data_IF_278472969870
#
_entry.id   IF_278472969870
#
_cell.length_a   1.000
_cell.length_b   1.000
_cell.length_c   1.000
_cell.angle_alpha   90.00
_cell.angle_beta   90.00
_cell.angle_gamma   90.00
#
_symmetry.space_group_name_H-M   'P 1'
#
loop_
_entity.id
_entity.type
_entity.pdbx_description
1 polymer ?
#
# COMPACT_ATOMS: atom_id res chain seq x y z
N UNK A 1 28.76 12.93 2.12
CA UNK A 1 29.84 13.09 2.63
C UNK A 1 30.52 13.22 1.01
N UNK A 2 30.54 12.33 0.42
CA UNK A 2 31.53 12.36 -0.84
C UNK A 2 31.02 13.39 -1.98
N UNK A 3 29.49 12.82 -2.20
CA UNK A 3 28.52 13.44 -3.11
C UNK A 3 28.38 14.64 -2.53
N UNK A 4 28.18 15.53 -1.69
CA UNK A 4 28.14 16.76 -1.56
C UNK A 4 29.73 17.60 -2.02
N UNK A 5 30.96 17.21 -1.33
CA UNK A 5 32.00 17.32 -1.74
C UNK A 5 32.29 17.57 -3.25
N UNK A 6 31.40 16.84 -3.91
CA UNK A 6 31.63 16.75 -5.73
C UNK A 6 30.54 17.62 -5.84
N UNK A 7 30.03 18.53 -5.18
CA UNK A 7 28.93 19.36 -5.92
C UNK A 7 27.74 18.96 -5.99
N UNK A 8 27.17 17.87 -5.18
CA UNK A 8 25.78 17.07 -5.52
C UNK A 8 25.08 18.07 -4.80
N UNK A 9 23.79 18.94 -5.17
CA UNK A 9 22.64 19.85 -4.34
C UNK A 9 22.18 19.10 -3.28
N UNK A 10 21.77 17.78 -3.54
CA UNK A 10 20.68 16.61 -2.48
C UNK A 10 21.67 15.70 -2.47
N UNK A 11 21.39 15.04 -1.32
CA UNK A 11 21.93 13.90 -1.05
C UNK A 11 20.91 12.96 -0.53
N UNK A 12 20.72 11.39 -0.99
CA UNK A 12 20.20 10.84 -0.27
C UNK A 12 20.99 9.51 0.54
N UNK A 13 20.89 9.04 1.34
CA UNK A 13 21.13 7.75 1.96
C UNK A 13 19.78 6.67 2.55
N UNK A 14 20.25 5.45 2.11
CA UNK A 14 19.35 4.39 2.20
C UNK A 14 19.65 4.27 3.63
N UNK A 15 18.98 3.44 4.56
CA UNK A 15 19.50 3.03 5.58
C UNK A 15 18.80 1.96 5.83
N UNK A 16 19.44 1.23 6.90
CA UNK A 16 19.01 -0.32 7.47
C UNK A 16 18.28 -0.51 8.71
N UNK A 17 19.13 0.02 9.49
CA UNK A 17 18.53 0.60 10.69
C UNK A 17 17.21 1.85 11.42
N UNK A 18 16.20 1.26 11.65
CA UNK A 18 15.44 2.37 12.44
C UNK A 18 16.27 3.50 13.21
N UNK A 19 17.35 3.02 14.24
CA UNK A 19 17.72 3.87 14.94
C UNK A 19 18.74 4.89 14.77
N UNK A 20 18.66 4.82 13.02
CA UNK A 20 19.44 5.70 12.40
C UNK A 20 18.62 7.41 11.75
N UNK A 21 17.11 7.21 12.42
CA UNK A 21 16.25 8.21 12.08
C UNK A 21 15.49 8.27 13.37
N UNK A 22 16.37 8.24 14.13
CA UNK A 22 15.89 9.01 15.57
C UNK A 22 16.85 10.18 15.80
N UNK A 23 16.37 11.28 16.66
CA UNK A 23 16.42 12.55 16.31
C UNK A 23 18.12 12.92 16.41
N UNK A 24 18.90 12.49 17.18
CA UNK A 24 20.50 12.46 17.93
C UNK A 24 20.88 11.90 16.61
N UNK A 25 20.59 10.59 15.95
CA UNK A 25 21.31 10.13 15.03
C UNK A 25 21.03 10.36 13.89
N UNK A 26 19.94 10.71 13.66
CA UNK A 26 19.39 11.86 12.11
C UNK A 26 20.40 13.17 11.91
N UNK A 27 20.25 13.91 13.46
CA UNK A 27 21.62 15.05 12.95
C UNK A 27 22.87 15.15 12.61
N UNK A 28 23.39 13.25 13.52
CA UNK A 28 24.68 13.29 12.59
C UNK A 28 24.80 12.95 11.63
N UNK A 29 23.59 12.98 10.62
CA UNK A 29 23.82 12.04 9.38
C UNK A 29 23.78 13.89 8.38
N UNK A 30 22.83 14.52 8.90
CA UNK A 30 22.48 15.79 8.13
C UNK A 30 24.06 16.71 8.25
N UNK A 31 24.58 16.57 9.07
CA UNK A 31 26.16 17.34 9.53
C UNK A 31 26.87 16.58 8.78
N UNK A 32 26.69 15.38 8.53
CA UNK A 32 27.50 14.57 7.29
C UNK A 32 27.48 14.75 6.11
N UNK A 33 25.99 16.13 6.02
CA UNK A 33 26.21 16.49 4.35
C UNK A 33 24.75 15.33 3.74
N UNK A 34 24.47 14.44 4.60
CA UNK A 34 23.01 14.05 4.06
C UNK A 34 21.67 14.13 4.36
N UNK A 35 20.98 14.81 3.17
CA UNK A 35 19.68 15.72 3.05
C UNK A 35 18.84 15.19 3.78
N UNK A 36 18.34 13.49 3.10
CA UNK A 36 17.53 12.68 3.11
C UNK A 36 17.61 11.65 3.73
N UNK A 37 17.27 10.78 4.88
CA UNK A 37 17.63 9.31 5.11
C UNK A 37 16.33 8.31 4.64
N UNK A 38 16.67 7.56 4.06
CA UNK A 38 15.33 6.81 3.81
C UNK A 38 15.79 5.00 4.34
N UNK A 39 14.83 4.60 4.50
CA UNK A 39 14.57 3.50 5.40
C UNK A 39 13.47 2.73 4.40
N UNK A 40 13.90 1.79 3.27
CA UNK A 40 12.69 1.25 2.41
C UNK A 40 11.74 0.59 3.38
N UNK A 41 11.92 -0.11 4.29
CA UNK A 41 11.03 -1.26 4.73
C UNK A 41 9.83 -0.16 5.81
N UNK A 42 10.15 0.88 6.51
CA UNK A 42 9.48 2.14 7.19
C UNK A 42 8.27 2.47 6.35
N UNK A 43 9.39 2.87 5.01
CA UNK A 43 8.21 3.21 3.72
C UNK A 43 7.41 2.22 2.85
N UNK A 44 7.49 1.12 3.43
CA UNK A 44 6.97 -0.07 2.34
C UNK A 44 5.52 -0.33 4.09
N UNK A 45 5.55 -0.24 4.83
CA UNK A 45 4.74 -0.31 6.24
C UNK A 45 3.69 0.60 6.31
N UNK A 46 4.08 1.83 6.35
CA UNK A 46 3.53 2.81 6.02
C UNK A 46 2.47 2.78 4.81
N UNK A 47 2.45 2.13 3.69
CA UNK A 47 2.20 2.06 2.56
C UNK A 47 1.16 1.42 2.62
N UNK A 48 1.24 0.28 3.20
CA UNK A 48 0.25 -1.38 3.44
C UNK A 48 -0.53 -0.21 4.83
N UNK A 49 -0.26 0.24 5.76
CA UNK A 49 -1.23 0.80 6.70
C UNK A 49 -2.13 1.65 5.92
N UNK A 50 -1.56 2.86 4.80
CA UNK A 50 -2.57 3.46 4.32
C UNK A 50 -3.79 2.74 3.30
N UNK A 51 -3.22 1.43 2.86
CA UNK A 51 -4.03 0.94 1.98
C UNK A 51 -5.21 -0.18 2.82
N UNK A 52 -4.76 0.09 3.90
CA UNK A 52 -5.28 -0.62 5.05
C UNK A 52 -6.58 0.52 5.54
N UNK A 53 -5.88 1.38 6.08
CA UNK A 53 -6.84 2.41 6.40
C UNK A 53 -8.08 2.98 4.76
N UNK A 54 -7.42 2.39 3.91
CA UNK A 54 -8.67 2.84 2.36
C UNK A 54 -8.71 1.55 1.79
N UNK A 55 -9.38 0.14 2.25
CA UNK A 55 -9.32 -0.79 1.70
C UNK A 55 -10.32 -1.04 0.46
N UNK A 56 -10.93 -0.17 -0.30
CA UNK A 56 -11.56 0.27 -1.35
C UNK A 56 -10.45 0.59 -2.28
N UNK A 57 -9.18 0.90 -2.29
CA UNK A 57 -8.06 1.36 -3.42
C UNK A 57 -7.52 0.63 -3.38
N UNK A 58 -7.01 0.74 -4.71
CA UNK A 58 -5.67 -0.41 -4.92
C UNK A 58 -4.15 0.34 -4.88
N UNK A 59 -4.35 2.07 -5.10
CA UNK A 59 -3.23 2.73 -4.41
C UNK A 59 -3.83 4.04 -4.21
N UNK A 60 -3.46 4.38 -3.59
CA UNK A 60 -3.32 6.32 -2.63
C UNK A 60 -2.55 7.07 -1.93
N UNK A 61 -2.71 8.27 -2.99
CA UNK A 61 -1.09 8.60 -2.75
C UNK A 61 -1.61 10.11 -2.34
N UNK A 62 -0.93 10.94 -1.08
CA UNK A 62 -1.34 12.42 -1.16
C UNK A 62 -0.54 13.25 -1.95
N UNK A 63 -0.80 14.09 -2.35
CA UNK A 63 0.08 15.56 -2.97
C UNK A 63 -0.79 16.72 -2.24
N UNK A 64 -0.03 17.74 -2.60
CA UNK A 64 0.39 19.00 -1.92
C UNK A 64 -0.28 19.50 -0.41
N UNK A 65 0.78 18.23 0.73
CA UNK A 65 0.65 18.59 1.75
C UNK A 65 -0.87 18.00 2.65
N UNK A 66 -1.52 16.50 1.46
CA UNK A 66 -2.69 16.06 1.53
C UNK A 66 -3.99 16.88 1.43
N UNK A 67 -3.95 17.93 0.56
CA UNK A 67 -4.64 18.75 0.03
C UNK A 67 -5.52 17.91 -0.97
N UNK A 68 -4.62 17.39 -1.82
CA UNK A 68 -5.22 16.66 -3.11
C UNK A 68 -4.53 14.97 -2.52
N UNK A 69 -5.38 13.80 -3.22
CA UNK A 69 -5.26 12.99 -2.95
C UNK A 69 -5.54 12.33 -4.45
N UNK A 70 -4.55 11.61 -5.30
CA UNK A 70 -4.62 10.38 -5.93
C UNK A 70 -5.53 9.27 -5.62
N UNK A 71 -6.35 8.50 -6.04
CA UNK A 71 -6.96 7.69 -6.17
C UNK A 71 -6.94 6.51 -6.91
N UNK A 72 -6.74 5.44 -6.71
CA UNK A 72 -6.83 3.94 -7.26
C UNK A 72 -7.87 3.30 -7.04
N UNK A 73 -8.57 2.54 -8.35
CA UNK A 73 -9.17 1.78 -8.06
C UNK A 73 -9.84 0.97 -8.92
N UNK A 74 -9.97 -0.15 -8.66
CA UNK A 74 -10.58 -1.19 -9.70
C UNK A 74 -12.17 -1.02 -10.05
N UNK A 75 -12.81 -1.04 -11.15
CA UNK A 75 -14.18 -1.15 -11.25
C UNK A 75 -14.94 -2.90 -11.01
N UNK A 76 -15.50 -2.38 -10.53
CA UNK A 76 -15.94 -4.28 -9.98
C UNK A 76 -17.39 -4.46 -10.90
N UNK A 77 -17.97 -5.66 -11.45
CA UNK A 77 -19.21 -5.77 -12.17
C UNK A 77 -20.40 -5.46 -11.51
N UNK A 78 -20.53 -4.95 -10.56
CA UNK A 78 -22.04 -4.35 -9.50
C UNK A 78 -21.30 -3.22 -9.47
N UNK A 79 -20.38 -2.26 -9.96
CA UNK A 79 -20.44 -1.14 -9.49
C UNK A 79 -21.14 0.14 -10.41
N UNK A 80 -21.70 0.96 -10.05
CA UNK A 80 -22.71 1.76 -10.74
C UNK A 80 -22.66 2.77 -11.63
N UNK A 81 -20.80 3.23 -11.84
CA UNK A 81 -20.18 3.72 -12.73
C UNK A 81 -19.96 2.97 -14.06
N UNK A 82 -20.12 1.25 -14.05
CA UNK A 82 -19.94 0.36 -15.58
C UNK A 82 -21.19 0.95 -15.98
N UNK A 83 -20.48 1.47 -17.79
CA UNK A 83 -21.52 1.70 -18.62
C UNK A 83 -22.15 3.35 -18.72
N UNK A 84 -21.23 4.31 -17.25
CA UNK A 84 -21.71 5.74 -18.00
C UNK A 84 -20.28 6.29 -18.30
N UNK A 85 -20.88 7.50 -19.05
CA UNK A 85 -19.79 8.59 -19.63
C UNK A 85 -19.41 9.11 -18.63
N UNK A 86 -17.72 9.16 -19.04
CA UNK A 86 -17.21 9.55 -17.67
C UNK A 86 -17.05 11.49 -17.35
N UNK A 87 -17.59 11.62 -18.33
CA UNK A 87 -18.50 13.33 -18.00
C UNK A 87 -19.70 13.20 -17.48
N UNK A 88 -20.46 12.44 -17.30
CA UNK A 88 -21.49 12.23 -16.32
C UNK A 88 -21.33 11.72 -14.19
N UNK A 89 -20.03 11.93 -14.09
CA UNK A 89 -19.73 11.88 -12.93
C UNK A 89 -19.40 13.42 -12.44
N UNK A 90 -19.89 14.53 -13.43
CA UNK A 90 -19.60 15.93 -13.06
C UNK A 90 -21.07 16.78 -13.42
N UNK A 91 -21.61 16.24 -11.71
CA UNK A 91 -22.89 17.19 -11.98
C UNK A 91 -22.87 18.55 -11.70
N UNK A 92 -23.18 19.18 -12.54
CA UNK A 92 -22.90 20.73 -13.34
C UNK A 92 -23.49 21.95 -11.69
N UNK A 93 -24.35 21.03 -10.81
CA UNK A 93 -24.24 21.99 -9.44
C UNK A 93 -23.51 21.65 -8.26
N UNK A 94 -22.15 20.84 -8.39
CA UNK A 94 -21.24 21.16 -6.98
C UNK A 94 -19.78 21.22 -7.88
N UNK A 95 -19.37 22.00 -7.26
CA UNK A 95 -17.85 22.22 -8.15
C UNK A 95 -16.76 20.82 -7.87
N UNK A 96 -16.32 20.60 -9.03
CA UNK A 96 -15.67 19.39 -9.19
C UNK A 96 -14.66 19.38 -7.92
N UNK A 97 -15.11 18.30 -6.89
CA UNK A 97 -14.16 17.87 -5.64
C UNK A 97 -13.07 16.90 -6.14
N UNK A 98 -13.57 16.76 -7.50
CA UNK A 98 -12.44 15.41 -7.72
C UNK A 98 -12.39 15.39 -9.27
N UNK A 99 -11.19 14.49 -10.39
CA UNK A 99 -11.47 14.51 -11.65
C UNK A 99 -10.86 13.25 -11.78
N UNK A 100 -11.14 12.48 -12.85
CA UNK A 100 -10.83 11.12 -13.64
C UNK A 100 -9.05 11.53 -14.51
N UNK A 101 -8.20 10.98 -13.91
CA UNK A 101 -7.41 11.34 -14.87
C UNK A 101 -6.62 10.40 -15.73
N UNK A 102 -6.23 9.22 -15.13
CA UNK A 102 -6.40 7.87 -16.67
C UNK A 102 -7.16 6.60 -16.21
N UNK A 103 -7.47 5.81 -17.10
CA UNK A 103 -8.15 4.85 -16.86
C UNK A 103 -6.93 3.51 -17.37
N UNK A 104 -6.94 2.25 -16.81
CA UNK A 104 -5.95 1.00 -17.98
C UNK A 104 -6.94 0.26 -18.06
N UNK A 105 -7.35 -0.24 -19.07
CA UNK A 105 -7.83 -1.12 -19.89
C UNK A 105 -7.08 -1.71 -20.58
N UNK A 106 -7.39 -3.37 -19.82
CA UNK A 106 -6.24 -4.42 -20.72
C UNK A 106 -4.99 -4.10 -20.84
N UNK A 107 -4.37 -3.29 -19.93
CA UNK A 107 -3.06 -2.98 -19.54
C UNK A 107 -2.79 -2.22 -20.40
N UNK A 108 -3.70 -1.49 -21.02
CA UNK A 108 -2.81 0.31 -22.07
C UNK A 108 -3.85 1.05 -21.00
N UNK A 109 -2.90 2.64 -20.57
CA UNK A 109 -3.56 3.48 -20.62
C UNK A 109 -4.27 4.53 -21.22
N UNK A 110 -5.27 4.88 -20.75
CA UNK A 110 -6.27 5.42 -21.65
C UNK A 110 -6.22 7.08 -21.09
N UNK A 111 -5.93 8.12 -21.33
CA UNK A 111 -6.72 9.32 -20.94
C UNK A 111 -7.69 9.94 -21.36
N UNK A 112 -8.76 9.95 -20.57
CA UNK A 112 -10.44 9.65 -20.34
C UNK A 112 -10.55 11.35 -21.63
N UNK A 113 -11.41 11.18 -22.40
CA UNK A 113 -11.86 11.86 -23.58
C UNK A 113 -13.62 12.48 -23.40
N UNK A 114 -14.43 12.94 -23.84
CA UNK A 114 -15.50 13.20 -23.78
C UNK A 114 -15.84 12.27 -24.41
N UNK A 115 -17.28 11.57 -23.84
CA UNK A 115 -17.87 10.33 -24.71
C UNK A 115 -17.00 8.70 -23.85
N UNK A 116 -16.00 8.98 -23.55
CA UNK A 116 -15.65 7.56 -22.95
C UNK A 116 -16.41 7.04 -22.21
N UNK A 117 -16.62 5.84 -21.81
CA UNK A 117 -17.46 4.83 -21.30
C UNK A 117 -16.58 4.19 -19.95
N UNK A 118 -16.81 4.29 -18.67
CA UNK A 118 -16.31 3.12 -17.92
C UNK A 118 -16.54 1.39 -18.59
N UNK A 119 -15.59 0.70 -18.29
CA UNK A 119 -16.60 -1.01 -18.22
C UNK A 119 -15.60 -1.11 -16.87
N UNK A 120 -16.62 -3.03 -17.06
CA UNK A 120 -16.05 -3.73 -15.82
C UNK A 120 -14.38 -4.15 -16.13
N UNK A 121 -13.56 -4.20 -15.23
CA UNK A 121 -12.50 -4.16 -14.96
C UNK A 121 -11.52 -3.17 -15.35
N UNK A 122 -12.18 -1.72 -15.52
CA UNK A 122 -10.83 -0.93 -15.99
C UNK A 122 -10.69 -0.50 -14.42
N UNK A 123 -8.85 -0.40 -14.38
CA UNK A 123 -8.33 0.79 -13.16
C UNK A 123 -8.68 2.22 -13.06
N UNK A 124 -9.17 3.17 -12.51
CA UNK A 124 -9.44 4.28 -12.39
C UNK A 124 -8.59 5.15 -11.74
N UNK A 125 -8.39 6.23 -12.13
CA UNK A 125 -7.01 7.11 -11.51
C UNK A 125 -7.86 8.72 -11.45
N UNK A 126 -8.06 8.35 -9.64
CA UNK A 126 -9.02 10.24 -9.84
C UNK A 126 -8.24 10.74 -8.97
N UNK A 127 -7.85 12.13 -9.32
CA UNK A 127 -7.39 12.93 -8.43
C UNK A 127 -8.77 13.73 -7.73
N UNK A 128 -8.81 13.58 -6.36
CA UNK A 128 -9.96 14.16 -5.42
C UNK A 128 -9.28 15.22 -4.29
N UNK A 129 -10.27 16.05 -4.27
CA UNK A 129 -9.68 16.66 -2.56
C UNK A 129 -9.83 15.83 -1.62
N UNK A 130 -9.31 16.12 -0.59
CA UNK A 130 -8.71 14.91 0.60
C UNK A 130 -10.92 14.61 1.23
N UNK A 131 -11.81 15.58 1.22
CA UNK A 131 -12.95 15.89 1.88
C UNK A 131 -13.74 14.58 0.54
N UNK A 132 -13.94 14.56 -0.77
CA UNK A 132 -14.41 14.18 -1.88
C UNK A 132 -14.02 12.74 -1.64
N UNK A 133 -12.70 12.50 -1.31
CA UNK A 133 -12.33 10.95 -1.66
C UNK A 133 -13.72 10.11 -1.18
N UNK A 134 -14.19 9.98 0.04
CA UNK A 134 -15.70 9.02 0.22
C UNK A 134 -16.46 8.93 -0.22
N UNK A 135 -16.71 10.22 -0.84
CA UNK A 135 -17.77 10.86 -1.76
C UNK A 135 -17.43 9.68 -3.42
N UNK A 136 -16.00 9.99 -3.91
CA UNK A 136 -15.63 9.29 -4.60
C UNK A 136 -16.16 7.56 -4.83
N UNK A 137 -15.59 7.25 -3.26
CA UNK A 137 -15.65 5.70 -2.84
C UNK A 137 -16.90 5.17 -3.45
N UNK A 138 -17.90 6.00 -2.62
CA UNK A 138 -19.48 5.69 -2.68
C UNK A 138 -19.94 5.66 -3.91
N UNK A 139 -19.57 6.54 -5.02
CA UNK A 139 -20.19 6.90 -6.04
C UNK A 139 -19.68 5.29 -6.82
N UNK A 140 -18.36 4.95 -6.91
CA UNK A 140 -17.65 3.80 -7.27
C UNK A 140 -18.46 2.17 -6.95
N UNK A 141 -19.24 2.73 -5.77
CA UNK A 141 -19.58 1.54 -5.67
C UNK A 141 -18.63 0.55 -4.66
N UNK A 142 -17.71 0.87 -3.96
CA UNK A 142 -16.72 0.70 -3.25
C UNK A 142 -17.12 1.16 -2.04
N UNK A 143 -17.27 0.49 -0.85
CA UNK A 143 -17.42 0.73 0.73
C UNK A 143 -16.44 0.34 1.24
N UNK A 144 -15.52 1.06 1.52
CA UNK A 144 -14.43 0.89 3.15
C UNK A 144 -15.06 -0.04 3.73
N UNK A 145 -14.18 -1.22 3.79
CA UNK A 145 -14.67 -1.99 4.75
C UNK A 145 -13.43 -1.96 5.82
N UNK A 146 -14.19 -1.91 7.08
CA UNK A 146 -13.62 -1.96 8.74
C UNK A 146 -12.91 -2.75 8.71
N UNK A 147 -11.49 -3.19 8.85
CA UNK A 147 -10.56 -3.99 9.18
C UNK A 147 -10.59 -3.97 10.92
N UNK A 148 -11.18 -4.82 11.20
CA UNK A 148 -11.17 -5.63 12.59
C UNK A 148 -10.23 -7.02 13.08
N UNK A 149 -9.89 -7.84 11.28
CA UNK A 149 -9.34 -9.09 12.31
C UNK A 149 -8.17 -9.03 10.81
N UNK A 150 -7.17 -9.02 11.67
CA UNK A 150 -6.04 -8.70 10.41
C UNK A 150 -5.01 -10.20 10.95
N UNK A 151 -4.89 -11.01 9.76
CA UNK A 151 -4.05 -11.79 9.77
C UNK A 151 -2.74 -11.37 8.94
N UNK A 152 -1.46 -11.04 9.46
CA UNK A 152 0.14 -10.48 8.86
C UNK A 152 0.90 -12.40 8.97
N UNK A 153 1.07 -12.50 7.66
CA UNK A 153 2.21 -13.46 7.32
C UNK A 153 3.41 -13.13 7.42
N UNK A 154 4.68 -13.03 7.88
CA UNK A 154 6.08 -12.32 8.34
C UNK A 154 6.30 -11.84 9.15
N UNK A 155 6.99 -12.19 10.30
CA UNK A 155 7.97 -11.33 11.14
C UNK A 155 8.93 -10.30 10.47
N UNK A 156 8.83 -10.35 9.25
CA UNK A 156 9.72 -9.53 8.96
C UNK A 156 9.45 -7.64 9.07
N UNK A 157 10.43 -7.19 9.38
CA UNK A 157 10.99 -5.46 9.57
C UNK A 157 9.49 -4.88 9.47
N UNK A 158 8.58 -5.09 8.39
CA UNK A 158 7.29 -4.54 7.47
C UNK A 158 6.34 -5.05 7.92
N UNK A 159 6.27 -6.46 8.24
CA UNK A 159 5.35 -7.07 9.73
C UNK A 159 5.05 -6.50 10.85
N UNK A 160 6.75 -6.87 11.43
CA UNK A 160 6.64 -6.35 12.92
C UNK A 160 6.10 -4.90 12.93
N UNK A 161 5.93 -3.78 12.28
CA UNK A 161 5.70 -2.41 11.89
C UNK A 161 4.40 -1.50 12.11
N UNK A 162 4.12 -2.96 10.88
CA UNK A 162 2.92 -3.14 10.73
C UNK A 162 1.80 -3.70 11.91
N UNK A 163 2.58 -4.58 12.68
CA UNK A 163 1.95 -5.09 14.08
C UNK A 163 1.72 -3.86 15.24
N UNK A 164 3.04 -3.38 14.98
CA UNK A 164 2.98 -2.70 16.15
C UNK A 164 2.67 -1.12 15.98
N UNK A 165 1.72 -0.63 14.85
CA UNK A 165 1.32 0.35 14.83
C UNK A 165 -0.13 0.36 14.42
N UNK A 166 -0.58 -0.96 14.29
CA UNK A 166 -2.24 -1.30 14.16
C UNK A 166 -2.42 -1.87 15.63
N UNK A 167 -1.33 -2.74 16.36
CA UNK A 167 -1.85 -3.62 16.69
C UNK A 167 -3.26 -3.02 18.01
N UNK A 168 -3.16 -1.87 18.58
CA UNK A 168 -3.92 -0.79 19.47
C UNK A 168 -5.78 -0.83 18.71
N UNK A 169 -5.81 -1.13 17.22
CA UNK A 169 -7.02 -0.81 16.68
C UNK A 169 -7.87 -2.35 16.17
N UNK A 170 -6.73 -2.92 16.04
CA UNK A 170 -7.05 -4.08 15.00
C UNK A 170 -6.49 -5.06 16.12
N UNK A 171 -7.28 -6.68 15.68
CA UNK A 171 -6.91 -7.54 16.53
C UNK A 171 -5.88 -8.06 15.28
N UNK A 172 -4.44 -8.41 15.81
CA UNK A 172 -3.82 -9.23 15.01
C UNK A 172 -3.15 -10.38 15.33
N UNK A 173 -3.18 -11.06 13.97
CA UNK A 173 -2.64 -12.31 14.24
C UNK A 173 -1.29 -12.29 13.47
N UNK A 174 -0.37 -12.66 13.77
CA UNK A 174 1.18 -12.36 13.13
C UNK A 174 1.59 -14.02 13.12
N UNK A 175 1.96 -14.37 12.04
CA UNK A 175 2.14 -15.85 11.49
C UNK A 175 3.84 -15.72 10.94
N UNK A 176 4.88 -16.88 11.89
CA UNK A 176 6.48 -17.04 11.67
C UNK A 176 6.59 -18.30 11.88
N UNK A 177 7.23 -18.79 10.71
CA UNK A 177 7.62 -20.46 10.55
C UNK A 177 8.61 -20.45 11.48
N UNK A 178 9.53 -19.54 12.03
CA UNK A 178 10.67 -19.54 12.75
C UNK A 178 10.08 -19.17 13.91
N UNK A 179 10.72 -20.22 14.99
CA UNK A 179 10.42 -20.63 15.98
C UNK A 179 10.89 -19.59 17.29
N UNK A 180 12.33 -19.26 17.06
CA UNK A 180 13.01 -18.53 17.97
C UNK A 180 12.64 -17.28 17.52
N UNK A 181 12.33 -16.87 16.21
CA UNK A 181 11.73 -15.44 15.65
C UNK A 181 10.61 -15.21 16.43
N UNK A 182 9.20 -16.17 16.94
CA UNK A 182 8.04 -15.78 17.09
C UNK A 182 8.25 -15.94 18.44
N UNK A 183 8.68 -16.52 19.21
CA UNK A 183 8.98 -15.93 20.70
C UNK A 183 9.68 -14.88 20.91
N UNK A 184 10.79 -14.04 20.24
CA UNK A 184 10.91 -12.71 20.35
C UNK A 184 10.38 -12.00 19.92
N UNK A 185 8.76 -12.02 18.93
CA UNK A 185 8.10 -11.20 18.13
C UNK A 185 6.73 -11.08 19.70
N UNK A 186 6.74 -12.18 20.17
CA UNK A 186 6.36 -12.06 21.45
C UNK A 186 6.28 -11.42 22.71
N UNK A 187 7.01 -11.07 22.68
CA UNK A 187 7.91 -10.20 23.93
C UNK A 187 7.66 -8.90 23.00
N UNK A 188 8.00 -8.50 22.38
CA UNK A 188 7.82 -7.18 21.43
C UNK A 188 6.62 -6.60 21.36
N UNK A 189 4.96 -7.48 21.26
CA UNK A 189 4.03 -7.27 20.69
C UNK A 189 3.15 -7.49 21.43
N UNK A 190 2.55 -6.45 22.42
CA UNK A 190 1.87 -6.78 23.39
C UNK A 190 0.40 -7.53 23.08
N UNK A 191 0.18 -6.73 22.07
CA UNK A 191 -1.53 -6.89 21.63
C UNK A 191 -1.69 -7.47 20.71
N UNK A 192 -0.44 -8.51 20.12
CA UNK A 192 -0.59 -8.94 18.61
C UNK A 192 -0.28 -10.45 18.88
N UNK A 193 -1.16 -11.52 18.22
CA UNK A 193 -1.40 -12.81 18.46
C UNK A 193 -0.08 -13.45 18.02
N UNK A 194 1.06 -13.97 18.48
CA UNK A 194 1.75 -14.98 17.69
C UNK A 194 1.57 -16.25 17.59
N UNK A 195 1.69 -16.24 15.80
CA UNK A 195 1.46 -17.83 15.76
C UNK A 195 2.68 -18.31 14.73
N UNK A 196 3.24 -19.64 15.84
CA UNK A 196 4.49 -20.38 15.23
C UNK A 196 4.08 -21.52 14.15
N UNK A 197 3.88 -21.04 12.38
CA UNK A 197 3.45 -21.97 11.72
C UNK A 197 3.91 -21.07 10.77
N UNK A 198 4.02 -22.89 9.09
CA UNK A 198 4.24 -22.46 8.41
C UNK A 198 3.18 -21.75 7.37
N UNK A 199 3.38 -20.54 7.01
CA UNK A 199 1.85 -19.98 5.87
C UNK A 199 1.41 -20.69 4.92
N UNK A 200 2.68 -21.49 4.43
CA UNK A 200 2.34 -22.31 3.71
C UNK A 200 1.70 -23.45 3.66
N UNK A 201 1.36 -24.25 4.88
CA UNK A 201 0.45 -24.96 5.60
C UNK A 201 -1.06 -24.64 5.54
N UNK A 202 -1.57 -25.01 4.19
CA UNK A 202 -3.05 -24.50 4.38
C UNK A 202 -4.37 -25.11 5.10
N UNK A 203 -3.72 -26.21 5.84
CA UNK A 203 -5.04 -26.47 7.11
C UNK A 203 -4.40 -25.92 8.24
N UNK A 204 -3.26 -25.83 8.52
CA UNK A 204 -3.16 -24.52 9.87
C UNK A 204 -2.95 -23.20 9.85
N UNK A 205 -3.25 -22.50 8.59
CA UNK A 205 -3.82 -21.17 8.39
C UNK A 205 -5.03 -21.29 8.67
N UNK A 206 -6.13 -22.35 7.80
CA UNK A 206 -7.45 -22.47 8.31
C UNK A 206 -7.78 -22.73 9.44
N UNK A 207 -7.33 -23.41 10.26
CA UNK A 207 -7.41 -23.52 11.86
C UNK A 207 -7.25 -22.47 12.59
N UNK A 208 -5.92 -21.84 12.50
CA UNK A 208 -6.09 -20.53 12.90
C UNK A 208 -6.76 -19.34 12.17
N UNK A 209 -7.80 -19.39 12.00
CA UNK A 209 -9.30 -18.88 11.19
C UNK A 209 -9.04 -17.60 10.43
N UNK A 210 -8.17 -18.12 8.98
CA UNK A 210 -7.72 -17.30 7.96
C UNK A 210 -9.12 -16.50 7.22
N UNK A 211 -10.27 -17.66 7.05
CA UNK A 211 -11.38 -17.42 6.44
C UNK A 211 -12.22 -16.23 7.37
N UNK A 212 -11.97 -16.03 8.88
CA UNK A 212 -12.43 -14.91 9.85
C UNK A 212 -11.78 -13.36 9.32
N UNK A 213 -10.48 -13.80 9.13
CA UNK A 213 -10.27 -12.38 8.67
C UNK A 213 -10.56 -11.20 7.55
N UNK A 214 -10.76 -9.72 8.19
CA UNK A 214 -11.53 -8.83 7.22
C UNK A 214 -10.14 -8.31 6.54
N UNK A 215 -8.58 -8.92 6.96
CA UNK A 215 -7.48 -8.50 6.12
C UNK A 215 -6.65 -9.62 6.07
N UNK A 216 -5.53 -9.79 4.94
CA UNK A 216 -4.42 -9.99 4.93
C UNK A 216 -3.24 -9.94 3.99
N UNK A 217 -2.53 -10.12 4.74
CA UNK A 217 -0.88 -9.51 4.82
C UNK A 217 0.10 -10.31 4.72
N UNK A 218 0.60 -10.51 3.55
CA UNK A 218 2.23 -11.64 3.25
C UNK A 218 3.52 -10.50 2.82
N UNK A 219 3.89 -10.68 4.06
CA UNK A 219 5.67 -9.58 3.86
C UNK A 219 6.88 -10.76 4.38
N UNK A 220 6.68 -11.71 4.07
CA UNK A 220 7.84 -12.85 4.10
C UNK A 220 8.75 -12.18 3.05
N UNK A 221 10.56 -12.75 3.37
CA UNK A 221 11.20 -12.88 2.60
C UNK A 221 11.15 -13.46 1.20
N UNK A 222 10.23 -14.01 0.73
CA UNK A 222 9.65 -14.69 -0.35
C UNK A 222 8.25 -14.18 -1.39
N UNK A 223 8.38 -13.75 -2.29
CA UNK A 223 7.99 -13.45 -3.36
C UNK A 223 6.69 -14.75 -3.57
N UNK A 224 7.59 -15.65 -4.07
CA UNK A 224 6.08 -17.20 -4.53
C UNK A 224 5.75 -17.80 -3.29
N UNK A 225 6.03 -17.23 -1.75
CA UNK A 225 4.96 -17.83 -0.77
C UNK A 225 4.24 -16.89 -0.25
N UNK A 226 4.43 -15.04 -0.50
CA UNK A 226 3.65 -14.17 -0.48
C UNK A 226 2.21 -14.11 -1.49
N UNK A 227 2.91 -14.42 -2.62
CA UNK A 227 1.89 -14.87 -3.71
C UNK A 227 0.82 -16.22 -3.57
N UNK A 228 1.20 -17.27 -3.06
CA UNK A 228 0.45 -18.33 -2.45
C UNK A 228 -0.54 -18.47 -1.70
N UNK A 229 0.31 -17.53 -0.99
CA UNK A 229 -0.25 -17.77 0.98
C UNK A 229 -1.65 -15.96 0.40
N UNK A 230 -1.11 -15.47 -0.32
CA UNK A 230 -2.63 -13.99 -0.53
C UNK A 230 -3.89 -14.56 -1.67
N UNK A 231 -2.90 -15.48 -2.57
CA UNK A 231 -4.11 -16.40 -3.35
C UNK A 231 -5.33 -17.15 -2.50
N UNK A 232 -4.84 -17.77 -1.42
CA UNK A 232 -5.10 -18.88 -0.46
C UNK A 232 -6.39 -17.66 0.64
N UNK A 233 -5.92 -16.63 0.60
CA UNK A 233 -6.65 -15.86 1.45
C UNK A 233 -7.72 -15.59 0.71
N UNK A 234 -7.48 -15.00 -0.54
CA UNK A 234 -8.19 -14.34 -1.27
C UNK A 234 -9.67 -15.93 -1.92
N UNK A 235 -9.21 -16.73 -2.27
CA UNK A 235 -9.88 -18.29 -1.80
C UNK A 235 -10.65 -18.37 -1.02
N UNK A 236 -10.20 -18.04 0.22
CA UNK A 236 -10.93 -17.65 1.59
C UNK A 236 -12.16 -17.05 2.27
N UNK A 237 -12.30 -15.82 0.95
CA UNK A 237 -13.24 -15.03 1.04
C UNK A 237 -12.57 -14.17 1.65
N UNK A 238 -11.29 -13.84 2.15
CA UNK A 238 -10.50 -12.52 2.39
C UNK A 238 -10.82 -11.39 2.05
N UNK A 239 -11.15 -10.30 2.51
CA UNK A 239 -11.50 -8.84 1.31
C UNK A 239 -10.66 -7.91 0.79
N UNK A 240 -9.72 -7.77 1.95
CA UNK A 240 -8.36 -7.34 1.62
C UNK A 240 -6.99 -7.66 1.41
N UNK A 241 -6.75 -8.40 0.62
CA UNK A 241 -5.44 -9.12 0.70
C UNK A 241 -4.29 -8.03 -0.14
N UNK A 242 -2.85 -8.01 0.44
CA UNK A 242 -1.88 -7.60 0.00
C UNK A 242 -0.68 -8.36 0.14
N UNK A 243 0.36 -8.61 -0.92
CA UNK A 243 1.46 -9.34 -0.86
C UNK A 243 2.71 -8.43 -0.94
N UNK A 244 3.15 -8.50 -0.70
CA UNK A 244 5.19 -8.05 -0.65
C UNK A 244 5.59 -9.15 -1.79
N UNK A 245 5.77 -8.50 -2.93
CA UNK A 245 6.56 -9.15 -4.41
C UNK A 245 7.61 -7.89 -4.22
N UNK A 246 8.63 -8.74 -4.31
CA UNK A 246 10.13 -8.27 -4.90
C UNK A 246 10.41 -8.22 -6.19
N UNK A 247 9.89 -9.48 -6.57
CA UNK A 247 10.56 -9.94 -8.39
C UNK A 247 9.36 -9.16 -9.36
N UNK A 248 10.00 -8.32 -10.01
CA UNK A 248 9.15 -7.23 -11.01
C UNK A 248 8.60 -8.19 -12.11
N UNK A 249 9.19 -9.41 -11.98
CA UNK A 249 8.55 -10.28 -13.39
C UNK A 249 7.08 -11.17 -12.70
N UNK A 250 7.16 -11.06 -11.51
CA UNK A 250 5.74 -11.51 -10.45
C UNK A 250 4.40 -10.30 -10.19
N UNK A 251 4.70 -9.74 -10.71
CA UNK A 251 3.84 -8.57 -10.22
C UNK A 251 2.68 -8.53 -11.45
N UNK A 252 2.97 -8.33 -12.80
CA UNK A 252 1.62 -8.81 -13.66
C UNK A 252 0.53 -10.08 -12.90
N UNK A 253 1.43 -11.00 -12.91
CA UNK A 253 1.30 -12.38 -12.71
C UNK A 253 0.22 -12.02 -11.87
N UNK A 254 0.58 -12.05 -10.21
CA UNK A 254 -0.01 -11.62 -9.04
C UNK A 254 -1.41 -10.71 -9.26
N UNK A 255 -1.46 -9.88 -9.84
CA UNK A 255 -2.44 -8.89 -10.26
C UNK A 255 -3.62 -9.62 -11.39
N UNK A 256 -2.91 -10.28 -12.18
CA UNK A 256 -3.84 -11.30 -12.96
C UNK A 256 -4.56 -12.47 -12.33
N UNK A 257 -4.09 -12.83 -10.80
CA UNK A 257 -4.44 -13.78 -10.01
C UNK A 257 -5.59 -13.23 -9.26
N UNK A 258 -5.59 -11.86 -9.15
CA UNK A 258 -6.66 -11.28 -8.59
C UNK A 258 -6.51 -10.96 -6.81
N UNK A 259 -5.08 -10.63 -6.75
CA UNK A 259 -4.45 -9.97 -5.60
C UNK A 259 -4.54 -8.80 -5.77
N UNK A 260 -5.59 -8.15 -4.62
CA UNK A 260 -6.02 -6.64 -4.44
C UNK A 260 -4.82 -5.83 -4.59
N UNK A 261 -3.68 -6.01 -3.84
CA UNK A 261 -2.19 -4.85 -3.70
C UNK A 261 -1.58 -5.68 -3.36
N UNK A 262 -0.15 -5.48 -4.42
CA UNK A 262 1.07 -5.07 -4.04
C UNK A 262 2.05 -4.37 -3.99
N UNK A 263 2.80 -4.89 -3.05
CA UNK A 263 3.62 -3.97 -2.37
C UNK A 263 5.43 -4.48 -2.87
N UNK A 264 5.66 -3.22 -4.05
CA UNK A 264 7.15 -3.61 -4.09
C UNK A 264 8.30 -2.87 -3.90
N UNK A 265 8.69 -3.19 -2.69
CA UNK A 265 10.04 -2.03 -1.78
C UNK A 265 11.04 -1.61 -2.67
N UNK A 266 11.18 -1.69 -4.26
CA UNK A 266 12.13 -1.43 -4.84
C UNK A 266 11.18 -0.13 -6.02
N UNK A 267 10.43 -0.21 -6.17
CA UNK A 267 9.05 0.66 -6.63
C UNK A 267 8.81 1.10 -5.49
N UNK A 268 8.14 1.59 -4.69
CA UNK A 268 8.36 2.72 -3.49
C UNK A 268 9.76 3.13 -2.74
N UNK A 269 10.57 2.49 -2.55
CA UNK A 269 11.96 2.98 -2.86
C UNK A 269 11.42 4.16 -3.83
N UNK A 270 11.75 3.83 -5.48
CA UNK A 270 12.34 4.61 -6.55
C UNK A 270 11.12 6.11 -6.09
N UNK A 271 9.58 5.21 -6.14
CA UNK A 271 8.78 6.54 -5.98
C UNK A 271 9.47 7.77 -5.19
N UNK A 272 9.69 7.37 -3.92
CA UNK A 272 10.04 8.13 -2.43
C UNK A 272 11.12 8.88 -2.90
N UNK A 273 12.14 8.45 -3.43
CA UNK A 273 13.60 9.22 -4.23
C UNK A 273 12.93 10.18 -4.99
N UNK A 274 12.04 9.41 -6.33
CA UNK A 274 11.37 10.91 -7.24
C UNK A 274 10.77 11.81 -6.46
N UNK A 275 10.05 11.54 -5.62
CA UNK A 275 9.59 12.68 -4.89
C UNK A 275 10.09 13.80 -4.24
N UNK A 276 11.39 13.29 -3.30
CA UNK A 276 12.21 13.97 -2.56
C UNK A 276 12.82 14.73 -3.80
N UNK A 277 13.48 14.09 -4.76
CA UNK A 277 14.15 15.38 -5.79
C UNK A 277 13.05 16.47 -6.82
N UNK A 278 11.87 15.64 -6.71
CA UNK A 278 10.84 16.78 -7.77
C UNK A 278 10.26 17.88 -6.63
N UNK A 279 10.52 17.33 -5.67
CA UNK A 279 9.78 18.38 -3.91
C UNK A 279 10.04 19.93 -3.75
N UNK A 280 11.25 20.48 -4.85
CA UNK A 280 11.56 21.46 -5.23
C UNK A 280 11.10 22.40 -6.00
N UNK A 281 10.87 21.55 -7.51
CA UNK A 281 10.32 21.93 -8.73
C UNK A 281 8.86 22.65 -8.32
N UNK A 282 8.15 21.68 -7.51
CA UNK A 282 6.87 21.65 -7.70
C UNK A 282 6.30 22.93 -6.59
N UNK A 283 6.43 23.13 -6.02
CA UNK A 283 6.50 24.39 -4.92
C UNK A 283 7.19 25.61 -5.54
N UNK A 284 7.70 25.96 -6.32
CA UNK A 284 7.55 27.15 -7.65
C UNK A 284 6.43 27.29 -8.41
N UNK A 285 5.40 26.12 -8.31
CA UNK A 285 4.61 26.70 -9.23
C UNK A 285 3.09 26.70 -8.47
N UNK A 286 3.03 27.02 -7.40
CA UNK A 286 2.19 27.43 -6.24
C UNK A 286 2.00 28.62 -5.50
#
# INVERSE_FOLDING_TARGET
MLAKKLGAKKSIARIDNNEYLEPNNKEMFIDMGIDYLFYPEKVAAREVINLLGHTSTTEYVDFSSGKLSLVVFRLEPASPLVGRQIEGFDDDETPLSYRTVAITRGGETIIPRQGEIFTEGDVIYVIARQDAVKQVMEFSGQSNIEIKNMMILGGSRIGIRIATELQDEVNIKLVDYNADKAYRLAEMLDKTLIINEDGRNTEAMMEEGLSNMDAFVAVTGRSETNILAAMLAKRMGVKKVIAEVENMNYINLAESIGIDTIINKKLVTASNIFRFTMSTDVQALS
#
